data_IF_462211781621
#
_entry.id   IF_462211781621
#
_cell.length_a   1.000
_cell.length_b   1.000
_cell.length_c   1.000
_cell.angle_alpha   90.00
_cell.angle_beta   90.00
_cell.angle_gamma   90.00
#
_symmetry.space_group_name_H-M   'P 1'
#
loop_
_entity.id
_entity.type
_entity.pdbx_description
1 polymer ?
#
# COMPACT_ATOMS: atom_id res chain seq x y z
N UNK A 1 -35.34 10.74 -2.63
CA UNK A 1 -35.32 8.88 -2.13
C UNK A 1 -34.41 8.55 -3.24
N UNK A 2 -33.85 8.97 -5.17
CA UNK A 2 -32.64 8.72 -5.30
C UNK A 2 -31.49 9.28 -5.15
N UNK A 3 -31.22 10.26 -4.13
CA UNK A 3 -29.70 10.33 -3.50
C UNK A 3 -29.20 9.63 -2.39
N UNK A 4 -30.68 9.20 -1.70
CA UNK A 4 -29.95 8.11 -0.89
C UNK A 4 -29.43 6.54 -1.34
N UNK A 5 -29.73 6.11 -2.18
CA UNK A 5 -29.16 5.02 -3.13
C UNK A 5 -27.93 4.99 -3.56
N UNK A 6 -27.88 6.45 -4.28
CA UNK A 6 -26.32 6.55 -4.60
C UNK A 6 -25.61 6.72 -3.88
N UNK A 7 -25.77 7.41 -2.62
CA UNK A 7 -24.87 7.57 -1.42
C UNK A 7 -24.70 6.04 -0.48
N UNK A 8 -25.41 5.59 -0.43
CA UNK A 8 -25.10 3.66 -0.07
C UNK A 8 -24.52 2.98 -1.05
N UNK A 9 -24.83 3.26 -2.20
CA UNK A 9 -24.31 2.62 -3.49
C UNK A 9 -22.54 2.77 -2.98
N UNK A 10 -22.27 3.97 -3.48
CA UNK A 10 -20.82 4.69 -3.41
C UNK A 10 -20.45 4.28 -1.72
N UNK A 11 -21.11 4.41 -0.62
CA UNK A 11 -20.68 3.88 0.30
C UNK A 11 -20.30 2.50 0.40
N UNK A 12 -21.12 1.56 -0.22
CA UNK A 12 -20.91 -0.13 -0.20
C UNK A 12 -19.74 -0.33 -1.42
N UNK A 13 -19.47 0.50 -2.35
CA UNK A 13 -18.49 -0.09 -3.32
C UNK A 13 -17.16 0.88 -2.62
N UNK A 14 -17.20 2.33 -1.93
CA UNK A 14 -16.19 2.67 -1.18
C UNK A 14 -15.79 1.73 -0.09
N UNK A 15 -16.14 1.10 0.49
CA UNK A 15 -16.21 0.40 1.62
C UNK A 15 -15.28 -0.78 0.91
N UNK A 16 -15.63 -1.46 -0.83
CA UNK A 16 -14.49 -2.34 -1.39
C UNK A 16 -13.49 -1.84 -1.77
N UNK A 17 -13.18 -0.95 -2.09
CA UNK A 17 -12.37 0.03 -2.86
C UNK A 17 -11.21 0.43 -1.79
N UNK A 18 -10.22 -0.22 -1.51
CA UNK A 18 -8.74 0.23 -0.41
C UNK A 18 -8.99 1.26 -1.37
N UNK A 19 -9.22 2.55 -0.61
CA UNK A 19 -8.30 3.93 -0.81
C UNK A 19 -6.72 3.53 -0.29
N UNK A 20 -5.96 3.69 -1.43
CA UNK A 20 -4.89 3.09 -1.69
C UNK A 20 -3.58 4.19 -0.52
N UNK A 21 -3.90 5.21 -0.17
CA UNK A 21 -3.19 5.82 0.93
C UNK A 21 -4.37 6.31 2.29
N UNK A 22 -4.98 5.02 2.85
CA UNK A 22 -5.41 5.09 3.85
C UNK A 22 -5.18 3.77 4.14
N UNK A 23 -5.29 3.58 6.13
CA UNK A 23 -5.10 3.10 6.90
C UNK A 23 -6.08 1.87 6.74
N UNK A 24 -6.35 0.51 6.82
CA UNK A 24 -7.45 -0.29 6.55
C UNK A 24 -7.08 -0.91 8.31
N UNK A 25 -7.97 -0.46 9.13
CA UNK A 25 -8.34 -1.62 10.47
C UNK A 25 -8.85 -2.53 10.04
N UNK A 26 -8.08 -3.81 9.64
CA UNK A 26 -9.35 -4.92 9.45
C UNK A 26 -9.67 -5.39 10.75
N UNK A 27 -9.28 -5.57 12.33
CA UNK A 27 -10.10 -5.88 13.08
C UNK A 27 -11.04 -5.23 13.19
N UNK A 28 -11.25 -3.52 12.97
CA UNK A 28 -12.46 -2.68 13.02
C UNK A 28 -13.19 -2.87 11.97
N UNK A 29 -13.01 -3.61 10.81
CA UNK A 29 -13.61 -4.32 9.84
C UNK A 29 -14.68 -5.51 10.22
N UNK A 30 -14.13 -6.29 10.76
CA UNK A 30 -14.68 -7.61 11.45
C UNK A 30 -15.06 -8.21 12.57
N UNK A 31 -14.58 -6.88 13.84
CA UNK A 31 -15.01 -6.84 15.08
C UNK A 31 -15.48 -5.71 15.72
N UNK A 32 -16.89 -5.69 16.49
CA UNK A 32 -17.36 -4.90 17.02
C UNK A 32 -16.24 -3.39 17.81
N UNK A 33 -16.15 -2.58 17.19
CA UNK A 33 -15.37 -1.12 17.81
C UNK A 33 -15.28 -0.85 19.07
N UNK A 34 -16.84 -1.01 19.61
CA UNK A 34 -17.54 -0.85 20.86
C UNK A 34 -17.32 -1.80 22.05
N UNK A 35 -17.23 -3.29 21.48
CA UNK A 35 -16.55 -4.17 22.16
C UNK A 35 -15.07 -4.16 23.25
N UNK A 36 -15.26 -4.96 24.50
CA UNK A 36 -14.28 -4.96 24.94
C UNK A 36 -13.29 -5.73 24.76
N UNK A 37 -13.52 -6.78 23.74
CA UNK A 37 -12.55 -7.62 23.01
C UNK A 37 -11.48 -7.13 22.16
N UNK A 38 -12.20 -6.38 21.09
CA UNK A 38 -11.69 -5.41 20.15
C UNK A 38 -10.48 -4.10 21.02
N UNK A 39 -11.19 -3.40 21.67
CA UNK A 39 -10.31 -2.52 22.73
C UNK A 39 -9.24 -3.22 23.31
N UNK A 40 -9.36 -4.68 24.22
CA UNK A 40 -7.91 -5.23 24.40
C UNK A 40 -6.57 -5.99 22.94
N UNK A 41 -7.41 -6.32 22.12
CA UNK A 41 -6.49 -6.72 21.24
C UNK A 41 -5.95 -4.93 20.25
N UNK A 42 -6.12 -4.42 20.16
CA UNK A 42 -5.95 -2.98 19.96
C UNK A 42 -4.82 -3.06 20.91
N UNK A 43 -5.30 -2.54 22.27
CA UNK A 43 -4.08 -2.14 23.20
C UNK A 43 -2.67 -3.23 23.00
N UNK A 44 -2.88 -5.04 22.43
CA UNK A 44 -1.71 -5.70 23.09
C UNK A 44 -1.16 -4.96 21.74
N UNK A 45 -1.79 -5.07 20.04
CA UNK A 45 -0.80 -4.71 19.15
C UNK A 45 0.04 -2.99 18.90
N UNK A 46 -1.06 -2.02 19.90
CA UNK A 46 0.00 -0.81 20.47
C UNK A 46 0.62 -1.04 21.14
N UNK A 47 1.13 -1.65 22.46
CA UNK A 47 2.16 -2.38 23.36
C UNK A 47 3.05 -2.88 22.25
N UNK A 48 3.01 -3.93 21.19
CA UNK A 48 4.09 -4.66 20.73
C UNK A 48 5.29 -3.35 19.73
N UNK A 49 4.41 -2.15 19.43
CA UNK A 49 5.60 -0.89 18.98
C UNK A 49 6.21 -0.27 20.06
N UNK A 50 5.47 -0.46 21.42
CA UNK A 50 6.15 -0.19 22.49
C UNK A 50 7.25 -0.88 23.07
N UNK A 51 6.75 -2.20 22.96
CA UNK A 51 8.00 -2.87 23.62
C UNK A 51 9.27 -2.92 22.84
N UNK A 52 9.25 -3.36 21.43
CA UNK A 52 10.42 -2.89 20.66
C UNK A 52 10.52 -1.48 20.51
N UNK A 53 10.81 -0.47 21.34
CA UNK A 53 10.74 0.98 20.97
C UNK A 53 10.75 1.60 19.78
N UNK A 54 9.64 1.25 18.86
CA UNK A 54 9.36 2.09 18.08
C UNK A 54 8.91 3.22 18.51
N UNK A 55 9.60 4.49 17.25
CA UNK A 55 9.02 5.57 17.72
C UNK A 55 7.79 6.37 16.99
N UNK A 56 6.88 6.62 17.58
CA UNK A 56 5.59 7.52 17.29
C UNK A 56 6.02 8.67 16.77
N UNK A 57 5.85 9.15 15.41
CA UNK A 57 6.06 10.11 14.78
C UNK A 57 5.65 11.22 14.96
N UNK A 58 3.90 10.67 14.74
CA UNK A 58 2.61 11.30 14.72
C UNK A 58 1.18 10.51 14.60
N UNK A 59 0.23 11.06 14.38
CA UNK A 59 -1.09 10.58 14.94
C UNK A 59 -2.09 11.24 13.74
N UNK A 60 -3.09 10.67 13.53
CA UNK A 60 -3.81 10.62 12.62
C UNK A 60 -2.93 10.61 11.09
N UNK A 61 -1.91 9.89 10.87
CA UNK A 61 -1.36 9.72 9.24
C UNK A 61 -1.75 8.52 8.56
N UNK A 62 -2.24 8.98 7.61
CA UNK A 62 -2.69 8.26 6.41
C UNK A 62 -1.54 7.93 5.68
N UNK A 63 -0.23 9.14 5.40
CA UNK A 63 0.61 7.87 4.07
C UNK A 63 2.08 8.23 5.26
N UNK A 64 3.04 7.84 4.43
CA UNK A 64 4.39 8.36 5.32
C UNK A 64 5.22 7.31 4.27
N UNK A 65 6.20 8.16 3.96
CA UNK A 65 7.93 7.75 2.85
C UNK A 65 8.92 8.54 3.66
N UNK A 66 9.88 8.00 3.35
CA UNK A 66 11.13 8.33 3.59
C UNK A 66 11.63 9.35 2.33
N UNK A 67 12.24 10.39 2.65
CA UNK A 67 12.93 11.32 1.50
C UNK A 67 14.25 11.01 1.77
N UNK A 68 15.19 10.71 2.74
CA UNK A 68 16.28 10.61 3.26
C UNK A 68 16.90 9.87 4.41
N UNK A 69 17.90 9.63 4.55
CA UNK A 69 17.98 8.68 5.50
C UNK A 69 17.57 9.55 7.44
N UNK A 70 16.95 10.72 6.87
CA UNK A 70 16.97 11.37 8.59
C UNK A 70 15.50 11.90 8.34
N UNK A 71 15.16 11.96 7.23
CA UNK A 71 13.49 12.73 6.77
C UNK A 71 12.59 12.22 6.58
N UNK A 72 11.28 12.09 7.14
CA UNK A 72 10.20 11.25 6.65
C UNK A 72 9.07 12.48 6.22
N UNK A 73 8.51 12.06 5.36
CA UNK A 73 7.80 13.09 4.04
C UNK A 73 6.33 12.40 4.65
N UNK A 74 5.40 12.65 5.12
CA UNK A 74 4.08 12.07 5.78
C UNK A 74 2.61 13.61 5.36
N UNK A 75 1.61 12.49 5.42
CA UNK A 75 0.42 13.47 5.05
C UNK A 75 -0.75 12.72 6.28
N UNK A 76 -1.33 13.95 6.96
CA UNK A 76 -1.78 14.01 8.28
C UNK A 76 -3.44 14.44 8.00
N UNK A 77 -4.16 13.30 7.99
CA UNK A 77 -5.77 14.02 7.32
C UNK A 77 -6.78 13.89 8.77
N UNK A 78 -7.10 15.15 9.34
CA UNK A 78 -8.10 15.73 10.33
C UNK A 78 -9.41 16.65 9.71
N UNK A 79 -10.33 16.04 10.14
CA UNK A 79 -11.70 16.58 9.94
C UNK A 79 -11.51 16.90 8.80
N UNK A 80 -11.66 16.28 7.43
CA UNK A 80 -11.49 16.29 6.35
C UNK A 80 -10.25 17.57 5.52
N UNK A 81 -9.10 18.34 6.26
CA UNK A 81 -8.22 18.82 6.23
C UNK A 81 -7.14 18.26 6.10
N UNK A 82 -6.21 18.06 5.08
CA UNK A 82 -4.95 17.33 4.76
C UNK A 82 -3.92 18.38 5.36
N UNK A 83 -2.81 17.98 5.45
CA UNK A 83 -1.72 18.40 5.94
C UNK A 83 -0.42 17.64 5.71
N UNK A 84 0.19 17.97 4.87
CA UNK A 84 1.54 17.26 4.48
C UNK A 84 2.98 18.17 5.19
N UNK A 85 3.69 16.98 5.96
CA UNK A 85 4.73 17.71 6.51
C UNK A 85 6.60 16.99 6.41
N UNK A 86 7.57 17.62 6.85
CA UNK A 86 8.75 16.66 6.77
C UNK A 86 9.26 16.92 7.97
N UNK A 87 9.14 15.74 8.61
CA UNK A 87 9.59 15.28 9.91
C UNK A 87 11.42 14.98 9.58
N UNK A 88 12.16 15.43 10.40
CA UNK A 88 13.79 15.29 11.33
C UNK A 88 13.73 14.74 12.65
N UNK A 89 14.40 13.15 11.97
CA UNK A 89 14.16 12.41 13.11
C UNK A 89 15.22 12.70 14.18
N UNK A 90 16.30 13.82 13.83
CA UNK A 90 17.08 13.77 14.52
C UNK A 90 17.14 14.80 15.57
N UNK A 91 16.61 15.68 14.71
CA UNK A 91 16.33 16.85 15.86
C UNK A 91 15.10 16.91 16.28
N UNK A 92 14.38 16.33 15.52
CA UNK A 92 12.33 15.83 16.53
C UNK A 92 11.91 17.00 15.73
N UNK A 93 12.43 17.95 14.62
CA UNK A 93 11.17 18.91 14.24
C UNK A 93 10.56 18.60 13.07
N UNK A 94 9.35 19.20 12.84
CA UNK A 94 8.14 19.01 11.84
C UNK A 94 8.12 20.33 11.23
N UNK A 95 8.51 20.29 9.75
CA UNK A 95 7.89 21.39 9.32
C UNK A 95 6.59 21.14 8.01
N UNK A 96 5.92 22.12 8.55
CA UNK A 96 4.35 21.78 7.40
C UNK A 96 4.93 22.72 6.22
N UNK A 97 4.59 21.66 4.97
CA UNK A 97 4.99 21.66 3.47
C UNK A 97 3.62 22.27 3.09
N UNK A 98 2.45 21.49 3.02
CA UNK A 98 1.07 22.62 2.02
C UNK A 98 -0.14 21.76 3.05
N UNK A 99 -1.22 22.61 2.21
CA UNK A 99 -2.48 21.67 3.11
C UNK A 99 -3.44 22.19 2.00
N UNK A 100 -4.80 20.71 2.14
CA UNK A 100 -5.50 20.88 1.09
C UNK A 100 -6.89 20.19 1.53
N UNK A 101 -8.03 20.32 1.21
CA UNK A 101 -9.24 19.69 1.75
C UNK A 101 -9.21 18.62 1.19
N UNK A 102 -9.95 17.64 1.73
CA UNK A 102 -10.86 16.05 0.77
C UNK A 102 -10.23 15.05 1.32
N UNK A 103 -10.47 14.10 0.71
CA UNK A 103 -10.22 12.73 1.35
C UNK A 103 -9.05 12.53 0.14
N UNK A 104 -7.94 11.86 0.50
CA UNK A 104 -7.23 11.54 -0.29
C UNK A 104 -7.00 9.79 -0.82
N UNK A 105 -7.20 9.51 -2.39
CA UNK A 105 -7.73 8.27 -2.69
C UNK A 105 -6.22 7.76 -3.27
N UNK A 106 -5.40 8.29 -3.15
CA UNK A 106 -3.82 7.89 -3.86
C UNK A 106 -2.79 8.76 -3.62
N UNK A 107 -1.65 7.67 -3.25
CA UNK A 107 -0.17 8.60 -3.02
C UNK A 107 0.88 7.78 -2.99
N UNK A 108 1.93 8.47 -3.73
CA UNK A 108 2.93 7.76 -4.28
C UNK A 108 4.16 8.67 -3.95
N UNK A 109 5.40 7.94 -3.60
CA UNK A 109 6.79 8.58 -3.49
C UNK A 109 7.82 8.20 -4.53
N UNK A 110 8.92 8.94 -4.77
CA UNK A 110 10.10 8.11 -5.58
C UNK A 110 11.47 9.12 -5.13
N UNK A 111 12.17 8.56 -4.07
CA UNK A 111 13.33 8.49 -3.29
C UNK A 111 14.45 9.29 -4.49
N UNK A 112 14.53 8.65 -5.55
CA UNK A 112 15.46 8.99 -6.35
C UNK A 112 14.89 10.15 -7.24
N UNK A 113 14.06 10.94 -7.27
CA UNK A 113 13.11 11.95 -8.22
C UNK A 113 12.95 12.84 -7.53
N UNK A 114 12.70 12.96 -6.11
CA UNK A 114 12.05 13.54 -5.22
C UNK A 114 10.39 13.63 -5.12
N UNK A 115 10.00 12.75 -6.34
CA UNK A 115 8.63 13.28 -6.86
C UNK A 115 7.43 12.49 -6.00
N UNK A 116 6.72 13.24 -4.91
CA UNK A 116 5.68 12.98 -4.63
C UNK A 116 3.97 13.31 -5.30
N UNK A 117 3.56 12.77 -5.26
CA UNK A 117 2.94 12.93 -5.97
C UNK A 117 1.15 12.36 -5.27
N UNK A 118 -0.02 13.02 -5.09
CA UNK A 118 -1.19 12.88 -3.93
C UNK A 118 -1.97 13.17 -5.26
N UNK A 119 -3.27 11.88 -5.01
CA UNK A 119 -4.52 12.43 -5.49
C UNK A 119 -5.52 12.67 -4.18
N UNK A 120 -6.80 13.19 -4.29
CA UNK A 120 -7.78 13.96 -3.60
C UNK A 120 -9.08 13.82 -4.08
N UNK A 121 -10.21 13.58 -3.41
CA UNK A 121 -11.80 14.07 -3.91
C UNK A 121 -12.14 14.79 -3.13
N UNK A 122 -12.70 16.02 -3.55
CA UNK A 122 -13.99 16.31 -2.83
C UNK A 122 -14.96 16.68 -3.41
N UNK A 123 -16.18 17.21 -2.47
CA UNK A 123 -17.95 17.53 -3.10
C UNK A 123 -17.22 19.27 -3.69
N UNK A 124 -17.61 19.54 -5.07
CA UNK A 124 -17.28 20.69 -5.49
C UNK A 124 -19.20 21.59 -5.12
N UNK A 125 -18.92 22.91 -5.06
CA UNK A 125 -20.10 23.67 -4.58
C UNK A 125 -22.14 23.26 -5.31
N UNK A 126 -21.31 22.59 -6.43
CA UNK A 126 -22.47 22.02 -7.04
C UNK A 126 -22.83 20.48 -6.76
N UNK A 127 -22.29 20.05 -5.54
CA UNK A 127 -22.94 18.72 -5.30
C UNK A 127 -22.07 17.35 -5.76
N UNK A 128 -20.97 17.57 -6.57
CA UNK A 128 -20.18 16.77 -7.45
C UNK A 128 -19.44 15.84 -7.10
N UNK A 129 -18.65 15.09 -7.06
CA UNK A 129 -17.25 14.65 -6.97
C UNK A 129 -16.26 14.81 -8.05
N UNK A 130 -15.63 15.81 -7.67
CA UNK A 130 -14.53 16.24 -8.17
C UNK A 130 -12.82 15.55 -7.90
N UNK A 131 -12.04 15.52 -8.56
CA UNK A 131 -10.91 14.94 -8.05
C UNK A 131 -9.60 15.92 -9.16
N UNK A 132 -8.31 16.14 -7.75
CA UNK A 132 -7.54 16.88 -8.01
C UNK A 132 -6.03 16.05 -7.84
N UNK A 133 -4.72 16.79 -8.50
CA UNK A 133 -3.67 15.74 -8.88
C UNK A 133 -2.71 16.64 -7.51
N UNK A 134 -1.94 16.69 -6.99
CA UNK A 134 -0.89 17.41 -6.06
C UNK A 134 0.33 17.01 -6.51
N UNK A 135 1.38 17.69 -7.31
CA UNK A 135 2.53 17.07 -7.26
C UNK A 135 3.40 18.15 -6.45
N UNK A 136 4.53 17.09 -5.28
CA UNK A 136 5.12 18.51 -4.91
C UNK A 136 6.74 17.21 -5.45
N UNK A 137 7.82 18.73 -5.37
CA UNK A 137 9.05 18.29 -5.71
C UNK A 137 9.87 18.45 -4.13
N UNK A 138 10.07 17.29 -3.25
CA UNK A 138 10.50 17.41 -2.23
C UNK A 138 11.95 17.90 -1.89
N UNK A 139 12.92 18.28 -3.26
CA UNK A 139 13.94 18.97 -3.49
C UNK A 139 13.93 20.65 -3.15
N UNK A 140 13.22 21.31 -4.17
CA UNK A 140 12.32 22.32 -4.42
C UNK A 140 11.40 22.80 -3.60
N UNK A 141 11.08 22.12 -2.65
CA UNK A 141 9.44 22.23 -1.85
C UNK A 141 8.55 22.87 -3.02
N UNK A 142 8.80 23.21 -4.36
CA UNK A 142 7.70 23.07 -5.22
C UNK A 142 6.47 22.64 -5.19
N UNK A 143 5.21 23.19 -5.03
CA UNK A 143 3.97 22.57 -5.55
C UNK A 143 3.35 23.14 -6.68
N UNK A 144 2.92 21.77 -7.66
CA UNK A 144 1.83 21.72 -8.69
C UNK A 144 0.53 21.54 -8.27
N UNK A 145 -0.79 21.92 -8.48
CA UNK A 145 -1.85 21.31 -8.88
C UNK A 145 -2.53 21.19 -10.22
N UNK A 146 -2.95 20.51 -10.19
CA UNK A 146 -3.93 20.01 -11.78
C UNK A 146 -5.40 19.65 -11.31
N UNK A 147 -6.38 19.81 -12.27
CA UNK A 147 -7.37 18.99 -12.56
C UNK A 147 -7.84 17.62 -12.96
N UNK A 148 -7.85 16.49 -12.06
CA UNK A 148 -7.47 15.01 -12.45
C UNK A 148 -9.24 14.74 -13.07
N UNK A 149 -8.79 13.84 -14.45
CA UNK A 149 -10.48 13.62 -15.11
C UNK A 149 -10.85 12.11 -14.20
N UNK A 150 -10.03 11.45 -13.33
CA UNK A 150 -10.05 9.54 -12.93
C UNK A 150 -10.26 10.40 -11.68
N UNK A 151 -11.59 10.35 -10.13
CA UNK A 151 -11.12 9.99 -9.05
C UNK A 151 -10.42 9.03 -8.16
N UNK A 152 -9.64 8.19 -8.83
CA UNK A 152 -8.94 7.04 -8.34
C UNK A 152 -7.70 7.14 -9.12
N UNK A 153 -6.92 6.72 -8.95
CA UNK A 153 -5.44 6.25 -9.30
C UNK A 153 -5.49 6.25 -10.62
N UNK A 154 -4.90 7.04 -11.71
CA UNK A 154 -4.68 7.06 -13.81
C UNK A 154 -3.21 7.59 -13.52
N UNK A 155 -2.16 7.51 -13.06
CA UNK A 155 -0.83 7.47 -13.48
C UNK A 155 0.04 6.29 -12.42
N UNK A 156 0.99 6.18 -13.14
CA UNK A 156 2.25 5.55 -12.37
C UNK A 156 3.93 6.72 -11.89
N UNK A 157 4.23 6.69 -11.18
CA UNK A 157 5.28 7.44 -11.30
C UNK A 157 6.66 6.67 -11.86
N UNK A 158 7.52 7.73 -12.48
CA UNK A 158 8.38 7.25 -12.99
C UNK A 158 9.50 7.13 -11.66
N UNK A 159 10.27 5.66 -12.05
CA UNK A 159 11.46 5.82 -11.20
C UNK A 159 12.59 6.31 -11.63
N UNK A 160 12.68 6.90 -12.82
CA UNK A 160 13.97 7.74 -13.34
C UNK A 160 14.08 8.88 -13.51
N UNK A 161 12.77 9.67 -13.56
CA UNK A 161 12.80 11.00 -13.69
C UNK A 161 11.95 11.61 -12.80
N UNK A 162 11.31 12.75 -12.36
CA UNK A 162 10.56 13.21 -11.67
C UNK A 162 8.90 13.45 -12.63
N UNK A 163 8.70 12.29 -13.34
CA UNK A 163 7.48 12.37 -14.20
C UNK A 163 6.87 11.22 -13.93
N UNK A 164 5.57 11.13 -14.34
CA UNK A 164 4.32 10.30 -14.65
C UNK A 164 4.51 9.84 -15.76
N UNK A 165 3.72 8.74 -15.19
CA UNK A 165 3.44 8.06 -16.73
C UNK A 165 1.95 7.54 -16.68
N UNK A 166 1.27 8.31 -17.66
CA UNK A 166 -0.31 8.37 -17.74
C UNK A 166 -0.90 8.45 -18.92
N UNK A 167 -1.59 7.69 -19.15
CA UNK A 167 -2.70 7.16 -21.05
C UNK A 167 -3.70 8.53 -21.18
N UNK A 168 -3.91 8.86 -22.31
CA UNK A 168 -4.25 9.79 -22.91
C UNK A 168 -4.92 9.58 -24.21
N UNK A 169 -5.38 10.31 -24.85
CA UNK A 169 -6.15 9.76 -25.90
C UNK A 169 -5.30 8.86 -27.04
N UNK A 170 -4.19 9.30 -27.71
CA UNK A 170 -3.46 8.58 -28.42
C UNK A 170 -2.10 7.80 -28.18
N UNK A 171 -2.10 7.50 -26.99
CA UNK A 171 -1.16 6.97 -26.26
C UNK A 171 -0.67 7.04 -24.79
N UNK A 172 -0.09 6.38 -24.10
CA UNK A 172 0.75 6.64 -23.03
C UNK A 172 2.07 7.86 -22.76
N UNK A 173 1.83 8.57 -22.11
CA UNK A 173 2.77 9.46 -22.03
C UNK A 173 3.54 9.77 -20.94
N UNK A 174 4.80 9.55 -20.86
CA UNK A 174 5.60 10.44 -19.86
C UNK A 174 5.58 11.74 -19.16
N UNK A 175 4.80 12.37 -18.09
CA UNK A 175 4.60 13.40 -18.35
C UNK A 175 5.39 14.18 -17.11
N UNK A 176 6.25 15.48 -17.23
CA UNK A 176 6.74 15.75 -16.04
C UNK A 176 5.83 17.35 -15.29
N UNK A 177 5.54 17.25 -14.35
CA UNK A 177 4.48 17.78 -13.74
C UNK A 177 4.67 19.61 -13.42
N UNK A 178 6.09 19.69 -13.56
CA UNK A 178 6.55 21.14 -13.39
C UNK A 178 7.37 21.55 -14.46
N UNK A 179 8.03 20.70 -14.99
CA UNK A 179 8.36 21.62 -16.79
C UNK A 179 7.46 21.19 -17.89
N UNK A 180 6.43 20.71 -17.64
CA UNK A 180 4.88 20.61 -18.70
C UNK A 180 5.21 20.19 -19.16
N UNK A 181 6.63 19.29 -20.00
CA UNK A 181 7.03 18.38 -20.95
C UNK A 181 6.41 17.26 -21.03
N UNK A 182 5.87 16.52 -22.06
CA UNK A 182 5.33 15.24 -22.71
C UNK A 182 5.84 14.36 -23.51
N UNK A 183 6.32 13.54 -23.42
CA UNK A 183 7.20 12.39 -23.98
C UNK A 183 6.11 11.04 -24.48
N UNK A 184 5.75 10.93 -25.67
CA UNK A 184 4.65 9.69 -26.03
C UNK A 184 5.91 8.47 -26.15
N UNK A 185 5.30 7.68 -25.33
CA UNK A 185 6.41 6.44 -24.68
C UNK A 185 5.99 4.90 -25.32
N UNK A 186 4.30 5.28 -25.42
CA UNK A 186 4.13 3.82 -26.40
C UNK A 186 2.34 4.10 -26.98
N UNK A 187 2.43 3.85 -28.13
CA UNK A 187 1.27 4.03 -28.96
C UNK A 187 -0.01 3.28 -28.47
N UNK A 188 -1.17 3.81 -28.64
CA UNK A 188 -2.53 3.32 -28.32
C UNK A 188 -2.58 1.31 -29.10
N UNK A 189 -2.26 1.99 -30.00
CA UNK A 189 -2.35 0.43 -31.01
C UNK A 189 -1.51 -1.01 -30.10
N UNK A 190 -0.95 -0.60 -29.21
CA UNK A 190 0.07 -1.49 -28.50
C UNK A 190 -0.89 -2.22 -27.54
N UNK A 191 -2.14 -1.47 -27.41
CA UNK A 191 -3.09 -1.87 -25.79
C UNK A 191 -4.54 -1.32 -26.29
N UNK A 192 -5.11 -1.60 -27.43
CA UNK A 192 -6.18 -1.03 -27.96
C UNK A 192 -7.29 -2.41 -27.76
N UNK A 193 -6.25 -3.59 -27.82
CA UNK A 193 -7.04 -5.12 -27.62
C UNK A 193 -7.39 -5.13 -25.98
N UNK A 194 -6.76 -4.54 -25.16
CA UNK A 194 -7.46 -4.60 -23.56
C UNK A 194 -9.13 -3.43 -23.44
N UNK A 195 -10.14 -4.58 -23.33
CA UNK A 195 -11.39 -3.72 -22.76
C UNK A 195 -11.05 -3.01 -21.73
N UNK A 196 -10.89 -1.86 -21.46
CA UNK A 196 -10.99 -1.33 -20.88
C UNK A 196 -12.28 -0.48 -20.06
N UNK A 197 -13.17 -0.14 -20.28
CA UNK A 197 -14.39 0.03 -20.35
C UNK A 197 -14.70 1.36 -18.88
N UNK A 198 -14.26 2.22 -20.14
CA UNK A 198 -13.83 4.13 -19.47
C UNK A 198 -13.05 3.89 -18.13
N UNK A 199 -12.07 2.70 -17.77
CA UNK A 199 -11.32 2.87 -16.45
C UNK A 199 -9.36 2.80 -17.26
N UNK A 200 -8.85 3.96 -16.47
CA UNK A 200 -7.01 4.71 -16.90
C UNK A 200 -6.65 3.74 -17.23
N UNK A 201 -5.61 3.76 -18.82
CA UNK A 201 -4.96 2.49 -18.32
C UNK A 201 -3.75 2.79 -17.60
N UNK A 202 -3.20 1.77 -17.24
CA UNK A 202 -1.49 2.00 -16.33
C UNK A 202 -0.67 1.28 -17.20
N UNK A 203 0.44 1.67 -16.94
CA UNK A 203 1.64 1.45 -17.65
C UNK A 203 2.72 1.26 -16.33
N UNK A 204 3.21 0.07 -16.32
CA UNK A 204 4.38 -0.14 -15.18
C UNK A 204 5.65 -0.78 -16.58
N UNK A 205 7.05 -0.07 -16.41
CA UNK A 205 7.79 -0.36 -17.05
C UNK A 205 9.10 -1.02 -16.09
N UNK A 206 9.78 -2.02 -16.70
CA UNK A 206 10.99 -3.03 -16.37
C UNK A 206 11.90 -1.84 -16.12
N UNK A 207 13.00 -1.97 -15.15
CA UNK A 207 14.51 -1.07 -14.89
C UNK A 207 14.97 -0.82 -16.03
N UNK A 208 15.15 -1.60 -17.42
CA UNK A 208 15.53 -1.29 -18.39
C UNK A 208 14.59 -1.16 -19.96
N UNK A 209 13.38 -0.82 -19.49
CA UNK A 209 11.98 -0.43 -19.83
C UNK A 209 11.59 -1.31 -21.06
N UNK A 210 12.50 -2.21 -21.67
CA UNK A 210 12.62 -3.82 -22.34
C UNK A 210 11.11 -4.08 -22.15
N UNK A 211 10.80 -4.45 -21.38
CA UNK A 211 9.08 -4.93 -20.79
C UNK A 211 8.31 -4.05 -20.07
N UNK A 212 7.08 -4.34 -19.89
CA UNK A 212 5.79 -3.33 -19.88
C UNK A 212 4.44 -3.91 -19.59
N UNK A 213 4.15 -4.48 -18.16
CA UNK A 213 3.32 -4.33 -17.57
C UNK A 213 1.92 -3.21 -18.23
N UNK A 214 0.94 -3.62 -18.99
CA UNK A 214 -0.20 -2.71 -19.12
C UNK A 214 -1.45 -3.65 -18.92
N UNK A 215 -2.27 -2.35 -17.63
CA UNK A 215 -2.99 -3.22 -16.46
C UNK A 215 -4.22 -1.82 -17.04
N UNK A 216 -5.97 -2.23 -16.59
CA UNK A 216 -6.52 -1.35 -16.89
C UNK A 216 -8.39 -2.00 -16.18
N UNK A 217 -8.59 -1.52 -15.13
CA UNK A 217 -9.83 -1.64 -14.48
C UNK A 217 -10.10 -1.48 -13.37
N UNK A 218 -11.20 -1.71 -12.19
CA UNK A 218 -10.95 -0.73 -10.79
C UNK A 218 -11.41 -1.93 -9.96
N UNK A 219 -11.30 -1.56 -8.71
CA UNK A 219 -12.70 -2.67 -7.87
C UNK A 219 -11.84 -3.94 -7.10
N UNK A 220 -10.61 -4.37 -7.84
CA UNK A 220 -9.84 -5.42 -7.54
C UNK A 220 -9.70 -6.25 -9.11
N UNK A 221 -10.96 -5.80 -9.78
CA UNK A 221 -10.65 -6.82 -10.88
C UNK A 221 -9.91 -6.18 -12.68
N UNK A 222 -8.80 -6.70 -12.76
CA UNK A 222 -7.90 -5.78 -13.36
C UNK A 222 -7.63 -7.04 -14.86
N UNK A 223 -7.79 -6.46 -15.99
CA UNK A 223 -7.30 -6.79 -17.34
C UNK A 223 -5.73 -6.10 -17.13
N UNK A 224 -4.81 -6.95 -17.53
CA UNK A 224 -3.18 -6.95 -17.74
C UNK A 224 -2.75 -8.01 -18.75
N UNK A 225 -1.62 -7.36 -19.66
CA UNK A 225 -0.52 -7.84 -20.16
C UNK A 225 0.36 -7.60 -20.14
N UNK A 226 1.48 -8.49 -20.41
CA UNK A 226 2.82 -8.69 -20.50
C UNK A 226 2.76 -8.22 -21.77
N UNK A 227 3.83 -7.05 -22.59
CA UNK A 227 4.71 -6.66 -23.52
C UNK A 227 6.11 -6.96 -23.69
N UNK A 228 6.56 -7.51 -24.40
CA UNK A 228 8.33 -6.91 -24.77
C UNK A 228 8.28 -7.32 -26.01
N UNK A 229 9.64 -7.32 -26.76
CA UNK A 229 9.36 -6.80 -27.97
C UNK A 229 9.55 -8.61 -28.93
N UNK A 230 9.32 -9.70 -28.19
CA UNK A 230 8.91 -10.51 -28.88
C UNK A 230 7.72 -11.46 -28.43
N UNK A 231 6.91 -11.29 -27.24
CA UNK A 231 6.00 -11.74 -26.54
C UNK A 231 4.80 -10.13 -26.33
N UNK A 232 3.54 -10.78 -26.42
CA UNK A 232 2.61 -10.50 -25.58
C UNK A 232 1.35 -11.35 -25.25
N UNK A 233 1.78 -11.34 -23.75
CA UNK A 233 1.10 -12.42 -23.12
C UNK A 233 0.06 -11.85 -22.12
N UNK A 234 -1.36 -12.46 -21.50
CA UNK A 234 -2.53 -12.11 -20.96
C UNK A 234 -1.62 -12.22 -19.54
N UNK A 235 -2.00 -11.25 -18.59
CA UNK A 235 -1.54 -11.54 -16.96
C UNK A 235 -2.98 -11.47 -16.50
N UNK A 236 -3.29 -12.95 -15.31
CA UNK A 236 -4.35 -13.11 -15.24
C UNK A 236 -4.45 -12.75 -13.56
N UNK A 237 -5.32 -12.59 -13.00
CA UNK A 237 -5.73 -12.31 -12.08
C UNK A 237 -5.01 -11.17 -10.79
N UNK A 238 -4.44 -9.97 -11.89
CA UNK A 238 -4.45 -8.92 -11.02
C UNK A 238 -5.08 -8.08 -10.75
N UNK A 239 -4.72 -8.13 -9.27
CA UNK A 239 -5.77 -6.95 -8.72
C UNK A 239 -5.45 -5.80 -8.34
N UNK A 240 -4.62 -5.05 -8.38
CA UNK A 240 -3.73 -4.09 -7.94
C UNK A 240 -2.94 -3.50 -8.57
N UNK A 241 -3.03 -2.40 -9.04
CA UNK A 241 -1.78 -1.95 -10.11
C UNK A 241 -0.96 -0.96 -8.96
N UNK A 242 -1.01 -0.42 -8.00
CA UNK A 242 -0.12 -0.29 -6.55
C UNK A 242 0.94 -1.40 -6.35
N UNK A 243 0.32 -2.82 -6.26
CA UNK A 243 0.93 -4.01 -5.90
C UNK A 243 1.72 -4.03 -7.08
N UNK A 244 2.69 -3.98 -8.42
CA UNK A 244 3.02 -4.01 -9.07
C UNK A 244 4.37 -3.90 -8.98
N UNK A 245 5.33 -4.62 -8.31
CA UNK A 245 7.20 -4.47 -8.62
C UNK A 245 7.87 -4.84 -9.64
N UNK A 246 8.57 -4.32 -10.15
CA UNK A 246 9.76 -5.53 -10.83
C UNK A 246 11.12 -5.47 -9.76
N UNK A 247 11.28 -6.84 -9.79
CA UNK A 247 12.79 -7.06 -9.14
C UNK A 247 13.64 -7.20 -10.26
N UNK A 248 13.24 -6.99 -10.85
CA UNK A 248 14.53 -7.32 -12.26
C UNK A 248 13.97 -6.89 -13.48
N UNK A 249 14.69 -7.27 -14.83
CA UNK A 249 13.97 -7.22 -15.80
C UNK A 249 13.09 -8.58 -16.33
N UNK A 250 13.27 -9.61 -15.75
CA UNK A 250 12.37 -10.63 -16.34
C UNK A 250 11.25 -10.91 -14.66
N UNK A 251 11.28 -10.53 -14.02
CA UNK A 251 10.79 -11.42 -13.04
C UNK A 251 9.92 -10.03 -12.15
N UNK A 252 8.71 -10.12 -11.88
CA UNK A 252 7.82 -8.96 -11.05
C UNK A 252 7.21 -9.43 -9.98
N UNK A 253 6.62 -8.76 -8.95
CA UNK A 253 5.81 -9.28 -7.79
C UNK A 253 4.31 -8.36 -8.00
N UNK A 254 3.40 -9.79 -7.99
CA UNK A 254 2.30 -8.49 -8.13
C UNK A 254 1.17 -9.21 -7.04
N UNK A 255 0.02 -7.91 -6.36
CA UNK A 255 -1.29 -9.01 -5.78
C UNK A 255 -2.21 -9.64 -6.95
N UNK A 256 -2.74 -10.47 -6.27
CA UNK A 256 -3.48 -11.48 -6.83
C UNK A 256 -4.84 -12.04 -6.18
N UNK A 257 -6.14 -12.44 -6.42
CA UNK A 257 -7.12 -13.33 -6.08
C UNK A 257 -7.90 -12.51 -5.52
N UNK A 258 -8.80 -12.36 -4.44
CA UNK A 258 -10.44 -12.03 -4.70
C UNK A 258 -10.30 -11.29 -3.07
N UNK A 259 -10.88 -9.91 -2.65
CA UNK A 259 -11.48 -10.19 -1.39
C UNK A 259 -11.49 -11.08 -0.48
N UNK A 260 -11.06 -11.16 0.72
CA UNK A 260 -10.75 -11.90 1.90
C UNK A 260 -9.31 -13.04 1.56
N UNK A 261 -9.20 -13.47 0.15
CA UNK A 261 -7.81 -14.49 -0.25
C UNK A 261 -7.26 -14.03 -1.46
N UNK A 262 -6.71 -12.82 -0.61
CA UNK A 262 -5.55 -12.40 -1.44
C UNK A 262 -4.29 -13.21 -1.49
N UNK A 263 -3.58 -12.49 -2.28
CA UNK A 263 -1.59 -13.70 -2.23
C UNK A 263 -0.77 -12.60 -2.82
N UNK A 264 0.35 -12.21 -2.31
CA UNK A 264 1.82 -12.10 -3.02
C UNK A 264 2.06 -12.63 -3.61
N UNK A 265 2.48 -12.63 -5.33
CA UNK A 265 2.65 -13.64 -6.42
C UNK A 265 4.12 -12.75 -6.66
N UNK A 266 4.98 -14.01 -7.27
CA UNK A 266 6.16 -13.81 -7.77
C UNK A 266 6.40 -14.30 -9.73
N UNK A 267 6.10 -13.57 -10.29
CA UNK A 267 6.09 -13.69 -12.04
C UNK A 267 7.16 -13.83 -12.43
N UNK A 268 8.01 -14.96 -12.96
CA UNK A 268 9.06 -15.01 -13.98
C UNK A 268 8.79 -15.01 -15.16
N UNK A 269 9.24 -14.60 -16.09
CA UNK A 269 8.95 -14.52 -17.76
C UNK A 269 9.52 -15.30 -18.19
N UNK A 270 10.85 -15.82 -17.70
CA UNK A 270 11.79 -16.47 -18.42
C UNK A 270 10.90 -18.13 -18.13
N UNK A 271 10.65 -18.54 -16.94
CA UNK A 271 9.99 -19.60 -16.91
C UNK A 271 8.49 -19.79 -17.08
N UNK A 272 8.00 -18.41 -17.53
CA UNK A 272 6.34 -18.67 -17.65
C UNK A 272 5.39 -19.15 -16.09
N UNK A 273 6.27 -18.86 -15.12
CA UNK A 273 5.73 -19.27 -14.27
C UNK A 273 5.51 -18.46 -13.14
N UNK A 274 4.67 -18.97 -12.11
CA UNK A 274 4.48 -18.17 -11.04
C UNK A 274 4.24 -18.83 -9.11
N UNK A 275 5.08 -18.14 -8.33
CA UNK A 275 5.39 -18.73 -7.26
C UNK A 275 4.06 -17.62 -6.35
N UNK A 276 3.41 -18.35 -5.24
CA UNK A 276 2.95 -17.72 -4.28
C UNK A 276 3.64 -17.49 -3.22
N UNK A 277 4.12 -16.41 -2.90
CA UNK A 277 5.03 -16.09 -1.67
C UNK A 277 3.98 -15.85 -0.44
N UNK A 278 3.15 -14.98 -0.31
CA UNK A 278 1.95 -15.13 1.21
C UNK A 278 0.71 -15.54 0.28
N UNK A 279 -0.42 -16.39 0.47
CA UNK A 279 -1.54 -16.52 0.40
C UNK A 279 -2.45 -16.60 1.33
N UNK A 280 -3.91 -16.47 0.88
CA UNK A 280 -4.88 -16.95 2.14
C UNK A 280 -4.47 -15.08 2.89
N UNK A 281 -5.00 -14.02 2.84
CA UNK A 281 -4.35 -13.20 2.79
C UNK A 281 -5.28 -11.68 2.85
N UNK A 282 -5.68 -11.05 3.86
CA UNK A 282 -6.98 -10.67 3.01
C UNK A 282 -6.89 -8.83 2.78
N UNK A 283 -5.16 -8.29 3.03
CA UNK A 283 -5.04 -7.36 2.12
C UNK A 283 -3.30 -6.96 2.19
N UNK A 284 -2.65 -7.46 1.48
CA UNK A 284 -0.96 -7.61 1.62
C UNK A 284 -0.51 -6.75 0.91
N UNK A 285 -0.84 -5.34 1.19
CA UNK A 285 -0.63 -4.00 0.84
C UNK A 285 1.52 -4.10 0.26
N UNK A 286 1.47 -4.27 -0.66
CA UNK A 286 3.06 -4.80 -1.14
C UNK A 286 4.05 -3.67 -1.36
N UNK A 287 5.07 -3.58 -0.51
CA UNK A 287 6.29 -2.66 -0.82
C UNK A 287 7.41 -3.06 -1.10
N UNK A 288 8.12 -2.45 -2.21
CA UNK A 288 9.36 -3.31 -2.89
C UNK A 288 10.52 -2.69 -2.55
N UNK A 289 11.54 -2.79 -2.01
CA UNK A 289 12.78 -1.85 -2.10
C UNK A 289 14.26 -2.60 -2.80
N UNK A 290 14.09 -1.71 -4.11
CA UNK A 290 14.79 -2.55 -4.93
C UNK A 290 16.38 -2.70 -4.68
N UNK A 291 16.83 -1.08 -3.60
CA UNK A 291 18.25 -1.25 -3.62
C UNK A 291 18.92 -2.21 -2.75
N UNK A 292 18.01 -3.05 -2.28
CA UNK A 292 18.35 -4.23 -1.10
C UNK A 292 17.89 -5.32 -1.18
N UNK A 293 16.68 -5.41 -2.37
CA UNK A 293 16.10 -6.77 -2.65
C UNK A 293 15.07 -7.11 -1.70
N UNK A 294 14.36 -5.86 -0.65
CA UNK A 294 13.78 -6.53 0.17
C UNK A 294 12.36 -5.95 0.06
N UNK A 295 11.54 -6.92 0.31
CA UNK A 295 10.19 -7.05 -0.29
C UNK A 295 9.26 -6.84 1.48
N UNK A 296 8.43 -6.17 1.18
CA UNK A 296 7.29 -6.09 2.20
C UNK A 296 6.05 -6.52 2.07
N UNK A 297 5.41 -7.22 2.73
CA UNK A 297 3.68 -7.31 2.90
C UNK A 297 2.96 -7.91 3.96
N UNK A 298 2.00 -7.66 4.08
CA UNK A 298 1.03 -8.29 5.09
C UNK A 298 0.16 -8.57 5.14
N UNK A 299 0.51 -10.13 6.10
CA UNK A 299 -0.22 -11.24 6.10
C UNK A 299 -0.88 -11.34 7.05
N UNK A 300 -2.08 -10.68 6.42
CA UNK A 300 -3.52 -10.27 7.15
C UNK A 300 -3.27 -9.05 8.70
N UNK A 301 -2.80 -7.64 8.49
CA UNK A 301 -1.88 -7.06 8.87
C UNK A 301 -0.53 -7.19 9.68
N UNK A 302 0.04 -8.52 9.78
CA UNK A 302 1.51 -8.84 10.43
C UNK A 302 2.34 -8.15 9.40
N UNK A 303 3.17 -7.57 9.84
CA UNK A 303 3.71 -7.26 8.58
C UNK A 303 5.14 -8.44 7.88
N UNK A 304 5.26 -8.84 7.75
CA UNK A 304 6.14 -10.06 6.59
C UNK A 304 7.24 -9.00 5.89
N UNK A 305 8.86 -9.36 6.20
CA UNK A 305 9.62 -8.97 5.66
C UNK A 305 10.53 -9.50 4.92
N UNK A 306 10.98 -9.94 3.57
CA UNK A 306 11.42 -11.04 2.78
C UNK A 306 12.48 -10.83 1.95
N UNK A 307 14.03 -11.15 2.83
CA UNK A 307 14.96 -10.71 1.76
C UNK A 307 14.47 -11.98 0.39
N UNK A 308 14.53 -11.49 -1.01
CA UNK A 308 14.87 -12.07 -1.86
C UNK A 308 16.14 -12.88 -2.57
N UNK A 309 16.95 -11.95 -2.21
CA UNK A 309 18.25 -12.74 -2.34
C UNK A 309 18.32 -13.65 -1.32
N UNK A 310 19.00 -13.89 -0.06
CA UNK A 310 18.77 -15.02 0.71
C UNK A 310 17.75 -15.82 0.96
N UNK A 311 16.58 -15.40 0.45
CA UNK A 311 14.98 -15.79 0.31
C UNK A 311 14.52 -16.64 1.83
N UNK A 312 15.13 -15.43 2.77
CA UNK A 312 15.09 -15.44 4.37
C UNK A 312 13.71 -14.39 4.35
N UNK A 313 12.44 -14.82 5.67
CA UNK A 313 11.52 -14.52 5.50
C UNK A 313 11.58 -14.05 7.07
N UNK A 314 10.80 -13.03 7.53
CA UNK A 314 10.88 -12.10 8.88
C UNK A 314 9.46 -11.88 8.59
N UNK A 315 8.85 -13.00 9.62
CA UNK A 315 7.50 -12.31 10.43
C UNK A 315 7.64 -11.76 11.84
N UNK A 316 7.13 -10.57 11.77
CA UNK A 316 7.80 -9.42 12.41
C UNK A 316 6.86 -9.71 13.96
N UNK A 317 6.00 -9.71 13.72
CA UNK A 317 4.87 -10.22 15.14
C UNK A 317 3.99 -9.08 14.87
N UNK A 318 4.56 -7.73 14.89
CA UNK A 318 3.69 -6.47 14.82
C UNK A 318 3.01 -6.29 13.33
N UNK A 319 1.63 -5.52 13.82
CA UNK A 319 0.58 -5.30 12.49
C UNK A 319 0.63 -3.91 11.75
N UNK A 320 0.69 -3.79 11.13
CA UNK A 320 0.69 -2.37 10.06
C UNK A 320 -0.96 -2.59 9.29
N UNK A 321 -0.73 -1.24 8.58
CA UNK A 321 -1.74 -1.22 7.29
C UNK A 321 -0.94 -0.44 6.19
N UNK A 322 0.27 0.20 6.43
CA UNK A 322 1.08 0.39 5.69
C UNK A 322 2.50 0.22 5.56
N UNK A 323 3.59 -0.34 5.08
CA UNK A 323 5.09 0.00 5.11
C UNK A 323 6.11 0.45 4.05
N UNK A 324 6.76 1.50 4.81
CA UNK A 324 7.93 2.46 4.08
C UNK A 324 9.72 1.74 4.55
N UNK A 325 10.22 1.33 3.58
CA UNK A 325 11.29 1.30 4.16
C UNK A 325 12.49 2.34 3.99
N UNK A 326 13.55 2.25 5.03
CA UNK A 326 14.26 3.71 5.08
C UNK A 326 15.27 3.30 3.53
N UNK A 327 16.34 4.31 3.44
CA UNK A 327 17.52 4.09 2.26
C UNK A 327 18.05 3.27 2.36
N UNK A 328 18.56 2.80 3.72
CA UNK A 328 19.53 2.32 3.86
C UNK A 328 18.94 0.35 4.06
N UNK A 329 17.73 0.76 4.30
CA UNK A 329 16.93 -0.83 4.69
C UNK A 329 16.83 -1.22 5.85
N UNK A 330 17.16 -0.41 6.95
CA UNK A 330 17.31 -0.71 8.54
C UNK A 330 16.39 -0.35 9.05
N UNK A 331 15.27 0.61 8.82
CA UNK A 331 14.05 0.36 9.64
C UNK A 331 13.05 0.71 8.56
N UNK A 332 12.11 0.91 9.30
CA UNK A 332 10.91 1.23 8.17
C UNK A 332 9.95 1.85 9.02
N UNK A 333 8.88 2.62 8.07
CA UNK A 333 7.39 3.36 8.56
C UNK A 333 6.59 2.38 8.61
N UNK A 334 5.72 2.47 9.14
CA UNK A 334 4.51 1.84 9.72
C UNK A 334 3.23 2.92 10.37
N UNK A 335 2.28 2.46 9.70
CA UNK A 335 0.71 3.33 10.08
C UNK A 335 0.08 1.86 10.85
N UNK A 336 -0.56 2.30 11.86
CA UNK A 336 -1.42 1.41 12.71
C UNK A 336 -2.50 2.20 13.09
N UNK A 337 -3.78 2.07 12.99
CA UNK A 337 -4.85 3.27 13.77
C UNK A 337 -4.30 4.51 13.61
N UNK A 338 -3.78 4.96 12.29
CA UNK A 338 -3.09 6.38 11.71
C UNK A 338 -2.13 6.86 12.87
N UNK A 339 -1.23 5.92 13.61
CA UNK A 339 -0.08 6.17 14.42
C UNK A 339 1.03 5.39 13.30
N UNK A 340 1.73 6.52 12.74
CA UNK A 340 2.80 6.88 12.35
C UNK A 340 4.19 5.91 13.33
N UNK A 341 4.67 5.21 12.83
CA UNK A 341 5.76 4.35 13.98
C UNK A 341 6.81 4.36 12.45
N UNK A 342 8.48 4.63 13.32
CA UNK A 342 9.73 4.30 12.76
C UNK A 342 10.43 3.07 13.85
N UNK A 343 10.80 2.02 12.77
CA UNK A 343 11.24 0.68 13.81
C UNK A 343 12.43 0.19 12.97
N UNK A 344 12.79 -0.36 13.89
CA UNK A 344 14.55 -0.55 13.40
C UNK A 344 14.54 -2.28 13.82
N UNK A 345 14.68 -2.84 12.48
CA UNK A 345 14.13 -4.29 12.04
C UNK A 345 15.37 -4.95 12.96
N UNK A 346 16.56 -4.47 13.56
CA UNK A 346 17.32 -4.93 14.67
C UNK A 346 16.39 -5.29 15.81
N UNK A 347 15.44 -4.44 16.77
CA UNK A 347 14.99 -4.52 17.29
C UNK A 347 13.49 -5.28 17.32
N UNK A 348 13.59 -5.86 16.64
CA UNK A 348 12.59 -7.07 16.33
C UNK A 348 12.91 -8.18 16.68
N UNK A 349 14.40 -8.28 16.40
CA UNK A 349 15.01 -9.24 16.54
C UNK A 349 15.50 -9.75 18.06
N UNK A 350 15.80 -8.63 18.58
CA UNK A 350 16.45 -8.46 19.89
C UNK A 350 15.33 -8.37 20.84
N UNK A 351 14.09 -8.11 20.36
CA UNK A 351 12.69 -8.27 21.52
C UNK A 351 11.86 -9.28 20.99
N UNK A 352 12.23 -10.32 20.26
CA UNK A 352 11.41 -11.30 19.95
C UNK A 352 10.49 -12.25 20.80
N UNK A 353 11.22 -12.52 21.79
CA UNK A 353 10.64 -13.10 23.19
C UNK A 353 9.71 -11.70 24.13
N UNK A 354 9.53 -10.94 24.20
CA UNK A 354 8.71 -9.77 24.48
C UNK A 354 7.39 -9.89 22.95
N UNK A 355 7.32 -10.33 21.74
CA UNK A 355 6.67 -10.08 20.67
C UNK A 355 5.90 -11.54 20.91
N UNK A 356 6.81 -12.64 21.14
CA UNK A 356 6.15 -14.15 21.17
C UNK A 356 4.99 -14.05 22.31
N UNK A 357 5.66 -13.59 23.35
CA UNK A 357 4.64 -13.46 24.47
C UNK A 357 3.44 -12.56 24.27
N UNK A 358 3.43 -11.76 23.54
CA UNK A 358 2.36 -10.65 23.76
C UNK A 358 1.63 -11.28 22.46
N UNK A 359 2.46 -12.36 21.44
CA UNK A 359 1.27 -12.64 20.06
C UNK A 359 0.73 -14.25 20.90
N UNK A 360 1.08 -14.69 21.81
CA UNK A 360 0.39 -15.89 22.72
C UNK A 360 -1.03 -15.14 23.21
N UNK A 361 -1.17 -13.76 23.86
CA UNK A 361 -2.38 -13.14 24.06
C UNK A 361 -3.23 -12.84 23.00
N UNK A 362 -2.30 -12.44 22.34
CA UNK A 362 -3.17 -12.41 20.87
C UNK A 362 -4.05 -13.30 20.44
N UNK A 363 -2.99 -14.19 20.47
CA UNK A 363 -3.65 -15.84 20.15
C UNK A 363 -4.95 -16.36 21.25
N UNK A 364 -4.94 -15.70 22.34
CA UNK A 364 -5.80 -16.05 23.18
C UNK A 364 -7.30 -15.05 22.98
N UNK A 365 -7.15 -13.76 22.94
CA UNK A 365 -8.00 -13.06 22.41
C UNK A 365 -8.77 -13.14 20.94
N UNK A 366 -7.80 -13.75 20.26
CA UNK A 366 -8.34 -13.86 18.95
C UNK A 366 -9.92 -15.45 19.03
N UNK A 367 -9.25 -16.33 19.91
CA UNK A 367 -9.74 -17.76 20.33
C UNK A 367 -10.77 -17.46 20.67
N UNK A 368 -10.90 -16.46 21.66
CA UNK A 368 -12.17 -15.71 22.56
C UNK A 368 -13.30 -15.28 21.33
N UNK A 369 -12.53 -14.12 20.93
CA UNK A 369 -13.43 -13.76 20.12
C UNK A 369 -14.32 -14.70 18.65
N UNK A 370 -13.62 -15.84 18.42
CA UNK A 370 -14.19 -16.47 17.86
C UNK A 370 -15.43 -17.61 18.32
N UNK A 371 -14.97 -17.86 19.44
CA UNK A 371 -16.18 -17.97 20.18
C UNK A 371 -17.45 -16.94 20.75
N UNK A 372 -17.47 -16.28 20.54
CA UNK A 372 -18.36 -14.91 21.60
C UNK A 372 -19.01 -14.44 19.51
N UNK A 373 -19.63 -15.03 19.15
CA UNK A 373 -20.44 -14.13 17.98
C UNK A 373 -20.86 -12.83 18.33
N UNK A 374 -21.54 -12.35 19.71
CA UNK A 374 -21.73 -10.90 19.79
C UNK A 374 -21.05 -10.20 19.08
N UNK A 375 -19.30 -10.37 19.49
CA UNK A 375 -18.83 -9.70 18.81
C UNK A 375 -18.12 -9.58 17.66
N UNK A 376 -19.13 -10.18 16.48
CA UNK A 376 -18.69 -10.23 15.50
C UNK A 376 -19.36 -8.92 15.05
N UNK A 377 -18.40 -8.68 13.41
CA UNK A 377 -19.34 -7.23 12.89
C UNK A 377 -20.08 -7.21 12.02
N UNK A 378 -19.72 -8.38 11.18
CA UNK A 378 -20.73 -9.45 9.98
C UNK A 378 -20.80 -10.99 9.91
N UNK A 379 -20.82 -11.26 8.65
CA UNK A 379 -20.64 -12.34 8.17
C UNK A 379 -19.15 -13.23 7.67
N UNK A 380 -18.71 -12.53 7.58
CA UNK A 380 -17.21 -12.60 7.18
C UNK A 380 -16.42 -12.48 8.50
N UNK A 381 -16.56 -12.07 9.59
CA UNK A 381 -16.05 -12.15 10.91
C UNK A 381 -15.13 -13.42 11.63
N UNK A 382 -16.04 -14.56 11.17
CA UNK A 382 -15.38 -15.88 11.54
C UNK A 382 -14.11 -16.23 10.64
N UNK A 383 -14.54 -16.47 9.37
CA UNK A 383 -13.05 -16.28 8.11
C UNK A 383 -12.15 -15.55 8.58
N UNK A 384 -12.53 -14.17 8.88
CA UNK A 384 -10.87 -13.38 9.12
C UNK A 384 -10.51 -13.77 10.16
N UNK A 385 -11.25 -14.36 12.03
CA UNK A 385 -10.73 -14.90 13.10
C UNK A 385 -9.93 -15.40 12.88
N UNK A 386 -10.28 -16.95 11.93
CA UNK A 386 -9.90 -18.00 11.73
C UNK A 386 -8.09 -18.17 11.10
N UNK A 387 -8.49 -16.86 10.04
CA UNK A 387 -7.01 -16.61 9.19
C UNK A 387 -6.21 -15.91 10.11
N UNK A 388 -6.33 -15.27 11.35
CA UNK A 388 -5.81 -14.56 12.74
C UNK A 388 -5.81 -15.84 13.13
N UNK A 389 -5.76 -16.35 13.98
CA UNK A 389 -5.69 -17.76 14.30
C UNK A 389 -4.24 -18.78 13.87
N UNK A 390 -4.41 -18.93 12.59
CA UNK A 390 -3.95 -19.47 12.07
C UNK A 390 -2.16 -18.88 11.60
N UNK A 391 -2.57 -17.49 11.60
CA UNK A 391 -1.46 -16.83 11.18
C UNK A 391 -0.24 -16.53 12.66
N UNK A 392 -1.33 -16.11 14.00
CA UNK A 392 -0.22 -16.47 15.40
C UNK A 392 0.00 -17.58 15.49
N UNK A 393 -0.76 -19.06 15.39
CA UNK A 393 -0.38 -20.22 15.41
C UNK A 393 1.14 -20.30 14.53
N UNK A 394 1.04 -20.12 13.31
CA UNK A 394 2.67 -20.25 12.31
C UNK A 394 3.16 -19.38 13.02
N UNK A 395 3.03 -17.73 13.44
CA UNK A 395 3.92 -17.19 14.05
C UNK A 395 5.52 -17.81 15.14
N UNK A 396 4.10 -18.46 15.75
CA UNK A 396 4.00 -18.89 16.89
C UNK A 396 5.22 -20.08 17.06
N UNK A 397 5.04 -21.03 15.95
CA UNK A 397 5.75 -22.18 15.54
C UNK A 397 7.06 -22.16 14.59
N UNK A 398 7.17 -20.88 14.28
CA UNK A 398 8.60 -20.86 13.17
C UNK A 398 9.34 -20.89 14.51
N UNK A 399 10.33 -21.36 14.77
CA UNK A 399 11.85 -20.88 15.70
C UNK A 399 12.60 -19.73 14.09
N UNK A 400 12.65 -18.99 15.04
CA UNK A 400 13.14 -18.02 14.16
C UNK A 400 14.77 -17.77 13.33
N UNK A 401 14.49 -17.97 11.90
CA UNK A 401 15.58 -18.23 11.06
C UNK A 401 15.92 -16.64 10.73
N UNK A 402 16.91 -15.90 11.99
CA UNK A 402 17.33 -14.88 11.97
C UNK A 402 17.77 -13.88 10.52
N UNK A 403 17.84 -12.98 10.01
CA UNK A 403 17.92 -12.37 9.05
C UNK A 403 19.59 -12.11 9.18
N UNK A 404 20.48 -12.01 8.52
CA UNK A 404 21.83 -12.09 9.18
C UNK A 404 22.45 -10.72 8.21
#
# INVERSE_FOLDING_TARGET
MKNRFTIIAFLITAINIPLQARDIDLDGIYLKKDSTLYSQISSVKEKNYKDISSILIDSSAIYGCWISGEEILYIKELANQNSIYIFNKNSGKKKLLYRFNGTVTFSDFKINTGLLAIKYIFISDEGSSVSKDIFIDSKTSEVKEAVSFSLFQNYNLSGDSRSIVIAKKDGIYKYDPFAETNIKILDKKSYEDLSCSDNPVLLNLSPDKSKKIISCGSGGDYNAKLLSSSRVQPLKGLTSNKDIFWIGNDSFIYRSGAPGDYSIKLYDINKNSTISLITDTMNPDIKFFEQRGLLAGLDNQMIVIMDLQSKQVLYTGIEGEEINFSPDGRKFLSIYRGNLYVTNISLIEKYNISLRRNAQSLLSLYNKALSEKVIWENDFSREYLSKKILLYKKYLGNESKHMK
#
